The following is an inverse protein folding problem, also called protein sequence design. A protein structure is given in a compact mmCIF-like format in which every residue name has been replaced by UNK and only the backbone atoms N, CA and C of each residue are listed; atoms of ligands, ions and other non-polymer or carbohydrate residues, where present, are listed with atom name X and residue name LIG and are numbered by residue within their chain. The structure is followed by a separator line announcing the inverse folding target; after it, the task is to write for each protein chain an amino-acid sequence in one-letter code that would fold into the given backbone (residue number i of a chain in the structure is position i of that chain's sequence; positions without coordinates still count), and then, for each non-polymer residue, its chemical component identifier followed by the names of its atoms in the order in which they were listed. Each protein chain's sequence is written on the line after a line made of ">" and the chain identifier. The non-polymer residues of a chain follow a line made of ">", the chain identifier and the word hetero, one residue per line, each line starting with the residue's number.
data_IF_746847953333
#
_entry.id   IF_746847953333
#
_cell.length_a   1.000
_cell.length_b   1.000
_cell.length_c   1.000
_cell.angle_alpha   90.00
_cell.angle_beta   90.00
_cell.angle_gamma   90.00
#
_symmetry.space_group_name_H-M   'P 1'
#
loop_
_entity.id
_entity.type
_entity.pdbx_description
1 polymer ?
#
# COMPACT_ATOMS: atom_id res chain seq x y z
N UNK A 1 -13.24 23.21 1.76
CA UNK A 1 -13.06 21.99 2.86
C UNK A 1 -13.51 20.88 1.63
N UNK A 2 -12.54 19.69 2.06
CA UNK A 2 -12.89 18.69 1.55
C UNK A 2 -12.22 17.91 2.50
N UNK A 3 -13.12 16.97 2.97
CA UNK A 3 -13.23 16.19 4.03
C UNK A 3 -14.39 15.08 4.80
N UNK A 4 -15.45 15.97 5.09
CA UNK A 4 -16.49 15.40 5.80
C UNK A 4 -16.96 14.47 5.54
N UNK A 5 -16.89 14.46 3.94
CA UNK A 5 -17.91 13.19 3.44
C UNK A 5 -17.15 11.74 3.20
N UNK A 6 -16.04 11.94 2.85
CA UNK A 6 -15.43 10.80 3.24
C UNK A 6 -15.38 9.60 4.55
N UNK A 7 -15.83 10.64 5.92
CA UNK A 7 -15.68 10.07 6.83
C UNK A 7 -17.10 9.41 7.34
N UNK A 8 -18.14 10.05 6.37
CA UNK A 8 -19.19 9.79 6.26
C UNK A 8 -20.12 8.31 6.99
N UNK A 9 -19.45 7.27 6.20
CA UNK A 9 -19.57 5.88 6.39
C UNK A 9 -18.04 4.87 7.13
N UNK A 10 -17.89 5.58 7.90
CA UNK A 10 -17.01 5.06 9.14
C UNK A 10 -17.80 5.56 10.63
N UNK A 11 -17.98 4.58 11.26
CA UNK A 11 -18.74 4.98 12.66
C UNK A 11 -17.57 5.56 13.46
N UNK A 12 -18.14 6.90 14.28
CA UNK A 12 -17.45 7.34 14.73
C UNK A 12 -16.26 6.63 16.12
N UNK A 13 -17.23 5.64 16.63
CA UNK A 13 -16.33 4.86 17.68
C UNK A 13 -15.26 3.85 17.28
N UNK A 14 -15.41 3.55 15.76
CA UNK A 14 -14.48 2.92 14.86
C UNK A 14 -13.22 3.95 14.85
N UNK A 15 -13.39 4.95 14.45
CA UNK A 15 -12.79 5.89 13.90
C UNK A 15 -11.77 6.28 15.34
N UNK A 16 -12.08 6.25 16.69
CA UNK A 16 -11.33 6.93 17.54
C UNK A 16 -10.30 5.63 17.91
N UNK A 17 -11.24 4.33 17.95
CA UNK A 17 -10.26 2.99 18.06
C UNK A 17 -9.34 2.67 17.21
N UNK A 18 -9.67 3.49 15.79
CA UNK A 18 -8.61 3.35 14.72
C UNK A 18 -7.16 4.39 15.12
N UNK A 19 -7.69 5.62 15.50
CA UNK A 19 -6.89 6.70 15.74
C UNK A 19 -5.84 5.78 17.19
N UNK A 20 -6.09 5.25 17.70
CA UNK A 20 -5.54 5.24 19.24
C UNK A 20 -5.09 4.18 18.74
N UNK A 21 -4.90 3.18 17.70
CA UNK A 21 -4.11 2.32 17.24
C UNK A 21 -3.39 2.79 16.69
N UNK A 22 -3.26 3.90 15.63
CA UNK A 22 -2.03 4.30 15.06
C UNK A 22 -1.12 5.03 15.92
N UNK A 23 -1.43 5.80 16.93
CA UNK A 23 -0.76 6.74 18.10
C UNK A 23 -0.19 5.46 18.84
N UNK A 24 -0.89 4.31 19.40
CA UNK A 24 0.04 3.03 20.14
C UNK A 24 0.70 2.60 19.44
N UNK A 25 0.74 2.31 17.97
CA UNK A 25 1.40 1.87 17.45
C UNK A 25 2.91 2.22 17.13
N UNK A 26 2.87 3.65 16.57
CA UNK A 26 3.70 4.50 15.92
C UNK A 26 3.70 4.59 14.20
N UNK A 27 4.87 4.78 14.08
CA UNK A 27 5.19 5.26 12.63
C UNK A 27 5.29 3.50 12.15
N UNK A 28 5.06 3.32 10.74
CA UNK A 28 4.94 1.89 10.13
C UNK A 28 5.94 2.11 8.97
N UNK A 29 6.91 1.08 8.62
CA UNK A 29 7.43 1.15 7.15
C UNK A 29 6.52 0.69 6.33
N UNK A 30 5.43 -0.77 6.58
CA UNK A 30 4.75 -1.03 4.89
C UNK A 30 3.26 -1.18 6.15
N UNK A 31 2.13 -0.26 5.35
CA UNK A 31 0.78 -0.49 5.59
C UNK A 31 0.12 -1.29 4.67
N UNK A 32 -0.77 -2.44 4.87
CA UNK A 32 -0.92 -3.47 4.39
C UNK A 32 -2.80 -3.90 4.35
N UNK A 33 -3.10 -3.97 3.06
CA UNK A 33 -4.53 -4.33 2.32
C UNK A 33 -4.73 -5.68 2.87
N UNK A 34 -4.94 -6.13 3.94
CA UNK A 34 -5.10 -7.53 4.15
C UNK A 34 -6.13 -8.37 3.57
N UNK A 35 -7.04 -7.46 3.35
CA UNK A 35 -8.57 -8.33 2.34
C UNK A 35 -7.88 -8.39 0.83
N UNK A 36 -7.43 -7.10 0.79
CA UNK A 36 -6.73 -7.81 -1.02
C UNK A 36 -5.72 -8.29 -0.77
N UNK A 37 -4.53 -8.49 -0.42
CA UNK A 37 -3.88 -9.24 -0.38
C UNK A 37 -3.99 -11.03 -0.47
N UNK A 38 -5.39 -11.22 -0.03
CA UNK A 38 -6.28 -12.74 0.46
C UNK A 38 -6.87 -12.66 -0.70
N UNK A 39 -7.81 -11.92 -1.20
CA UNK A 39 -9.16 -12.47 -2.13
C UNK A 39 -8.69 -12.07 -3.58
N UNK A 40 -7.45 -11.47 -4.18
CA UNK A 40 -7.13 -12.00 -5.02
C UNK A 40 -7.30 -12.71 -6.50
N UNK A 41 -7.17 -14.26 -6.16
CA UNK A 41 -7.88 -15.28 -7.15
C UNK A 41 -9.51 -16.09 -6.57
N UNK A 42 -10.33 -15.23 -6.88
CA UNK A 42 -11.97 -15.50 -6.47
C UNK A 42 -12.19 -16.47 -7.51
N UNK A 43 -11.15 -17.23 -8.03
CA UNK A 43 -11.20 -18.72 -8.66
C UNK A 43 -12.00 -20.06 -7.70
N UNK A 44 -13.46 -19.60 -8.12
CA UNK A 44 -14.47 -20.45 -7.44
C UNK A 44 -13.51 -21.75 -6.68
N UNK A 45 -13.25 -21.86 -5.39
CA UNK A 45 -12.83 -22.61 -4.76
C UNK A 45 -11.36 -22.58 -3.61
N UNK A 46 -11.10 -21.46 -3.49
CA UNK A 46 -9.84 -21.14 -2.63
C UNK A 46 -10.47 -21.62 -0.98
N UNK A 47 -10.06 -23.13 -0.13
CA UNK A 47 -10.75 -23.39 0.81
C UNK A 47 -10.25 -22.67 1.70
N UNK A 48 -10.74 -22.27 3.03
CA UNK A 48 -10.61 -20.93 3.68
C UNK A 48 -8.95 -21.11 4.49
N UNK A 49 -8.25 -22.11 4.27
CA UNK A 49 -6.65 -22.23 4.40
C UNK A 49 -6.07 -21.46 3.62
N UNK A 50 -5.69 -20.86 2.59
CA UNK A 50 -5.18 -20.49 1.62
C UNK A 50 -5.36 -18.67 2.24
N UNK A 51 -6.61 -18.47 2.52
CA UNK A 51 -6.43 -17.06 3.01
C UNK A 51 -5.22 -16.77 3.55
N UNK A 52 -5.01 -17.39 5.06
CA UNK A 52 -4.08 -16.79 5.55
C UNK A 52 -2.91 -17.33 5.52
N UNK A 53 -2.62 -18.17 4.67
CA UNK A 53 -1.21 -18.61 3.70
C UNK A 53 -0.73 -17.41 3.02
N UNK A 54 -1.53 -16.97 2.40
CA UNK A 54 -1.32 -15.49 1.54
C UNK A 54 -0.87 -14.56 1.62
N UNK A 55 -1.55 -14.04 3.64
CA UNK A 55 -1.44 -13.01 4.37
C UNK A 55 0.22 -13.57 4.72
N UNK A 56 -0.09 -14.97 5.47
CA UNK A 56 1.54 -15.25 5.53
C UNK A 56 2.80 -15.21 5.29
N UNK A 57 2.82 -15.28 3.55
CA UNK A 57 3.61 -15.62 2.52
C UNK A 57 4.01 -13.91 1.86
N UNK A 58 3.33 -12.82 2.09
CA UNK A 58 3.48 -11.91 1.94
C UNK A 58 3.91 -11.08 3.16
N UNK A 59 4.00 -11.31 4.38
CA UNK A 59 4.73 -10.95 5.55
C UNK A 59 5.81 -11.55 5.28
N UNK A 60 6.33 -12.47 5.32
CA UNK A 60 7.37 -13.69 4.96
C UNK A 60 8.36 -12.51 4.32
N UNK A 61 8.22 -12.51 2.87
CA UNK A 61 8.19 -12.23 1.90
C UNK A 61 9.02 -10.75 1.99
N UNK A 62 8.23 -9.84 2.82
CA UNK A 62 8.23 -8.10 3.55
C UNK A 62 9.43 -8.39 4.31
N UNK A 63 9.40 -9.35 5.19
CA UNK A 63 10.58 -9.46 6.17
C UNK A 63 12.21 -9.73 5.53
N UNK A 64 11.68 -10.75 4.84
CA UNK A 64 13.02 -11.50 4.04
C UNK A 64 13.67 -10.46 3.06
N UNK A 65 13.04 -10.01 2.73
CA UNK A 65 13.68 -8.57 1.68
C UNK A 65 14.02 -7.25 2.92
N UNK A 66 14.18 -7.26 3.42
CA UNK A 66 14.26 -6.20 5.33
C UNK A 66 15.71 -6.36 5.22
N UNK A 67 16.36 -5.48 5.41
CA UNK A 67 18.21 -5.06 6.04
C UNK A 67 17.84 -5.52 7.14
N UNK A 68 17.09 -4.89 8.17
CA UNK A 68 16.85 -5.27 9.47
C UNK A 68 15.50 -5.58 9.50
N UNK A 69 15.19 -7.06 9.94
CA UNK A 69 13.94 -7.06 10.23
C UNK A 69 13.14 -7.11 11.41
N UNK A 70 14.19 -7.04 12.43
CA UNK A 70 13.71 -6.64 13.78
C UNK A 70 13.28 -5.05 13.77
N UNK A 71 13.51 -4.20 13.59
CA UNK A 71 12.96 -3.26 13.58
C UNK A 71 11.84 -2.75 12.26
N UNK A 72 11.65 -3.93 11.58
CA UNK A 72 10.81 -3.29 10.27
C UNK A 72 8.93 -3.00 11.30
N UNK A 73 8.65 -2.31 11.15
CA UNK A 73 7.25 -2.25 11.03
C UNK A 73 6.45 -2.15 10.54
N UNK A 74 5.43 -3.26 10.74
CA UNK A 74 4.08 -3.53 9.58
C UNK A 74 2.78 -3.29 9.84
N UNK A 75 1.91 -3.12 9.43
CA UNK A 75 0.72 -2.83 9.98
C UNK A 75 -0.38 -3.73 9.16
N UNK A 76 -1.61 -4.75 9.39
CA UNK A 76 -2.03 -5.13 8.42
C UNK A 76 -3.21 -4.30 8.87
N UNK A 77 -4.21 -3.81 7.90
CA UNK A 77 -5.71 -3.73 7.65
C UNK A 77 -6.79 -4.65 7.43
N UNK A 78 -7.59 -5.03 8.21
CA UNK A 78 -8.53 -6.02 8.04
C UNK A 78 -9.85 -5.51 8.17
N UNK A 79 -10.85 -6.71 8.22
CA UNK A 79 -12.36 -6.57 8.51
C UNK A 79 -12.73 -7.58 9.47
N UNK A 80 -13.64 -7.21 10.39
CA UNK A 80 -14.12 -8.06 11.46
C UNK A 80 -14.21 -9.56 11.19
N UNK A 81 -14.86 -9.83 9.87
CA UNK A 81 -15.18 -11.42 9.72
C UNK A 81 -13.93 -12.07 9.27
N UNK A 82 -12.76 -11.43 8.99
CA UNK A 82 -11.51 -12.34 8.77
C UNK A 82 -10.61 -12.54 10.21
N UNK A 83 -11.03 -12.03 11.14
CA UNK A 83 -9.98 -11.86 12.78
C UNK A 83 -9.99 -13.19 13.18
N UNK A 84 -11.24 -14.02 13.24
CA UNK A 84 -10.99 -15.14 13.84
C UNK A 84 -10.23 -16.12 12.40
N UNK A 85 -10.08 -15.87 11.43
CA UNK A 85 -9.10 -16.37 10.92
C UNK A 85 -7.72 -16.18 10.79
N UNK A 86 -6.82 -14.98 11.44
CA UNK A 86 -5.97 -14.60 11.36
C UNK A 86 -5.19 -14.89 12.58
N UNK A 87 -6.31 -15.07 13.58
CA UNK A 87 -5.51 -14.95 14.83
C UNK A 87 -4.09 -15.94 14.67
N UNK A 88 -4.48 -16.79 13.88
CA UNK A 88 -2.75 -17.88 13.81
C UNK A 88 -1.93 -17.41 13.00
N UNK A 89 -2.07 -16.77 12.52
CA UNK A 89 -1.08 -15.60 11.57
C UNK A 89 -0.63 -14.32 12.48
N UNK A 90 -1.38 -13.86 13.26
CA UNK A 90 -1.32 -13.00 14.72
C UNK A 90 -0.42 -13.20 15.25
N UNK A 91 -0.50 -14.57 15.82
CA UNK A 91 0.30 -15.13 16.70
C UNK A 91 1.93 -15.26 16.34
N UNK A 92 1.79 -16.27 14.87
CA UNK A 92 2.92 -15.96 14.80
C UNK A 92 4.13 -14.87 13.98
N UNK A 93 3.69 -13.66 13.82
CA UNK A 93 4.22 -12.31 13.63
C UNK A 93 3.68 -11.35 14.57
N UNK A 94 4.01 -11.49 15.76
CA UNK A 94 3.57 -11.12 17.36
C UNK A 94 4.26 -9.51 17.32
N UNK A 95 4.96 -9.18 16.11
CA UNK A 95 5.69 -7.67 15.77
C UNK A 95 4.83 -7.24 14.67
N UNK A 96 4.11 -7.64 14.03
CA UNK A 96 3.08 -6.91 13.49
C UNK A 96 1.25 -6.54 14.00
N UNK A 97 1.43 -5.04 13.55
CA UNK A 97 0.30 -4.55 14.30
C UNK A 97 -1.18 -4.68 13.32
N UNK A 98 -2.09 -5.74 13.62
CA UNK A 98 -3.22 -5.53 13.29
C UNK A 98 -4.50 -4.69 13.44
N UNK A 99 -5.22 -4.29 12.81
CA UNK A 99 -6.02 -3.54 12.94
C UNK A 99 -7.63 -3.77 12.14
N UNK A 100 -8.93 -4.33 12.65
CA UNK A 100 -9.76 -5.03 11.85
C UNK A 100 -11.10 -3.78 12.13
N UNK A 101 -11.55 -3.29 11.31
CA UNK A 101 -12.33 -2.22 11.01
C UNK A 101 -13.55 -3.24 10.53
N UNK A 102 -14.56 -2.61 10.89
CA UNK A 102 -16.39 -3.21 10.70
C UNK A 102 -16.65 -3.33 8.98
N UNK A 103 -17.38 -4.90 8.71
CA UNK A 103 -17.49 -5.05 7.30
C UNK A 103 -18.18 -3.87 6.45
N UNK A 104 -18.72 -3.01 6.82
CA UNK A 104 -19.34 -2.39 6.16
C UNK A 104 -18.54 -0.62 5.88
N UNK A 105 -17.28 -0.73 6.41
CA UNK A 105 -16.48 0.72 6.36
C UNK A 105 -16.04 0.67 5.01
N UNK A 106 -15.20 1.81 5.05
CA UNK A 106 -14.31 1.56 3.46
C UNK A 106 -12.93 1.64 4.28
N UNK A 107 -11.92 0.69 3.80
CA UNK A 107 -11.02 -0.16 4.15
C UNK A 107 -9.86 1.23 3.86
N UNK A 108 -9.93 1.35 2.34
CA UNK A 108 -8.82 2.34 1.99
C UNK A 108 -8.75 3.72 2.94
N UNK A 109 -9.49 3.98 3.24
CA UNK A 109 -9.21 5.23 4.00
C UNK A 109 -8.39 4.92 5.49
N UNK A 110 -8.55 3.70 5.93
CA UNK A 110 -7.90 2.86 6.75
C UNK A 110 -6.62 2.74 6.43
N UNK A 111 -6.03 2.06 5.53
CA UNK A 111 -4.86 2.21 4.88
C UNK A 111 -4.11 3.58 4.48
N UNK A 112 -4.36 4.43 3.76
CA UNK A 112 -4.16 5.50 3.45
C UNK A 112 -3.80 6.49 4.63
N UNK A 113 -4.65 6.12 5.61
CA UNK A 113 -4.23 7.15 6.90
C UNK A 113 -3.06 7.04 7.38
N UNK A 114 -3.07 5.23 7.47
CA UNK A 114 -2.10 4.83 8.40
C UNK A 114 -0.70 5.06 7.37
N UNK A 115 -0.79 5.10 6.52
CA UNK A 115 0.05 5.04 5.84
C UNK A 115 0.91 6.68 5.51
N UNK A 116 -0.30 7.32 5.51
CA UNK A 116 0.13 9.16 5.58
C UNK A 116 0.79 9.58 6.92
N UNK A 117 0.10 9.10 7.80
CA UNK A 117 0.70 9.15 9.31
C UNK A 117 1.90 9.01 9.77
N UNK A 118 2.06 7.54 9.26
CA UNK A 118 3.22 7.37 9.55
C UNK A 118 5.00 8.03 8.50
N UNK A 119 4.35 8.70 7.38
CA UNK A 119 5.24 9.78 7.05
C UNK A 119 5.26 9.44 4.95
N UNK A 120 6.35 10.34 4.81
CA UNK A 120 6.76 10.73 3.46
C UNK A 120 6.99 9.23 2.94
N UNK A 121 8.03 8.47 3.59
CA UNK A 121 8.96 6.93 3.17
C UNK A 121 8.14 6.09 3.32
N UNK A 122 6.81 5.94 4.03
CA UNK A 122 6.16 4.74 5.02
C UNK A 122 5.29 3.80 3.32
N UNK A 123 5.97 2.82 3.13
CA UNK A 123 4.79 2.50 1.71
C UNK A 123 3.57 1.91 2.33
N UNK A 124 2.64 1.68 1.11
CA UNK A 124 0.95 0.39 1.67
C UNK A 124 1.06 -0.57 0.35
N UNK A 125 0.68 -1.86 0.87
CA UNK A 125 0.33 -2.79 -0.23
C UNK A 125 -0.85 -2.84 -0.49
N UNK A 126 -1.33 -2.48 -1.71
CA UNK A 126 -2.71 -3.31 -2.12
C UNK A 126 -2.62 -3.29 -3.98
N UNK A 127 -3.25 -4.05 -4.14
CA UNK A 127 -3.59 -3.75 -6.02
C UNK A 127 -4.89 -2.56 -6.19
N UNK A 128 -5.37 -2.51 -5.11
CA UNK A 128 -6.55 -1.48 -5.71
C UNK A 128 -5.79 -0.03 -6.48
N UNK A 129 -6.61 0.57 -7.33
CA UNK A 129 -5.78 1.64 -8.02
C UNK A 129 -6.35 2.57 -7.30
N UNK A 130 -7.20 3.05 -6.43
CA UNK A 130 -7.66 3.73 -5.39
C UNK A 130 -8.27 5.14 -6.01
N UNK A 131 -8.80 4.74 -7.20
CA UNK A 131 -9.50 5.60 -8.35
C UNK A 131 -10.32 6.79 -7.81
N UNK A 132 -11.17 6.16 -6.71
CA UNK A 132 -12.44 6.82 -6.19
C UNK A 132 -12.07 7.53 -5.24
N UNK A 133 -10.83 7.42 -4.85
CA UNK A 133 -10.20 8.28 -3.31
C UNK A 133 -9.78 9.64 -4.31
N UNK A 134 -8.90 9.39 -5.04
CA UNK A 134 -8.23 10.63 -6.45
C UNK A 134 -9.16 11.09 -6.87
N UNK A 135 -10.02 10.69 -7.09
CA UNK A 135 -11.04 11.22 -8.02
C UNK A 135 -11.85 12.75 -6.70
N UNK A 136 -12.41 12.33 -5.87
CA UNK A 136 -12.54 12.99 -4.59
C UNK A 136 -11.57 13.99 -3.71
N UNK A 137 -10.62 14.07 -3.90
CA UNK A 137 -9.00 14.72 -3.29
C UNK A 137 -8.76 16.19 -4.22
N UNK A 138 -9.39 16.70 -5.16
CA UNK A 138 -9.66 18.07 -5.92
C UNK A 138 -7.90 18.42 -6.05
N UNK A 139 -7.81 19.51 -5.70
CA UNK A 139 -6.33 19.94 -5.77
C UNK A 139 -5.30 19.34 -5.26
N UNK A 140 -5.16 18.33 -4.45
CA UNK A 140 -4.20 17.48 -4.26
C UNK A 140 -4.10 15.73 -4.85
N UNK A 141 -4.97 15.81 -5.77
CA UNK A 141 -5.40 13.97 -6.36
C UNK A 141 -4.00 14.45 -7.30
N UNK A 142 -3.02 15.42 -7.94
CA UNK A 142 -1.75 14.95 -8.38
C UNK A 142 -0.47 14.88 -7.52
N UNK A 143 -0.44 15.69 -6.05
CA UNK A 143 0.19 15.00 -4.93
C UNK A 143 -0.32 13.52 -4.41
N UNK A 144 -1.58 13.31 -4.20
CA UNK A 144 -1.56 11.70 -4.10
C UNK A 144 -1.40 10.61 -5.11
N UNK A 145 -1.62 10.90 -6.64
CA UNK A 145 -0.91 10.11 -7.57
C UNK A 145 0.85 9.52 -7.75
N UNK A 146 1.14 11.37 -7.10
CA UNK A 146 2.75 11.41 -6.89
C UNK A 146 2.98 9.84 -6.30
N UNK A 147 2.55 10.08 -4.96
CA UNK A 147 2.79 9.15 -3.14
C UNK A 147 2.69 8.04 -3.67
N UNK A 148 1.42 7.87 -4.35
CA UNK A 148 0.73 6.25 -5.03
C UNK A 148 1.95 5.65 -5.90
N UNK A 149 2.35 6.41 -7.13
CA UNK A 149 3.86 5.62 -7.92
C UNK A 149 4.58 5.19 -6.79
N UNK A 150 5.31 6.02 -6.10
CA UNK A 150 6.41 5.57 -5.90
C UNK A 150 6.56 5.02 -3.74
N UNK A 151 5.09 5.02 -3.25
CA UNK A 151 4.84 4.18 -2.08
C UNK A 151 4.08 3.02 -2.06
N UNK A 152 3.36 2.75 -2.94
CA UNK A 152 2.23 1.86 -3.66
C UNK A 152 3.39 0.80 -3.71
N UNK A 153 3.45 -0.43 -2.86
CA UNK A 153 3.79 -2.26 -2.96
C UNK A 153 2.52 -2.26 -4.23
N UNK A 154 3.08 -3.21 -5.00
CA UNK A 154 2.38 -4.26 -5.47
C UNK A 154 2.64 -5.80 -4.90
N UNK A 155 2.28 -6.50 -5.80
CA UNK A 155 2.59 -8.10 -5.51
C UNK A 155 2.31 -8.92 -6.58
N UNK A 156 3.19 -9.87 -6.87
CA UNK A 156 2.63 -10.99 -7.83
C UNK A 156 2.77 -12.38 -7.11
N UNK A 157 2.03 -13.37 -7.74
CA UNK A 157 2.08 -15.10 -7.57
C UNK A 157 2.66 -15.59 -8.34
N UNK A 158 3.91 -16.15 -8.36
CA UNK A 158 4.80 -16.98 -9.25
C UNK A 158 4.87 -18.26 -7.95
N UNK A 159 5.00 -19.56 -8.85
CA UNK A 159 5.37 -20.52 -8.12
C UNK A 159 4.81 -20.63 -6.93
N UNK A 160 3.26 -20.68 -6.51
CA UNK A 160 2.53 -20.47 -5.22
C UNK A 160 3.35 -19.96 -4.63
N UNK A 161 4.06 -18.67 -4.61
CA UNK A 161 4.83 -17.84 -3.45
C UNK A 161 3.93 -16.73 -3.85
N UNK A 162 3.98 -15.27 -3.13
CA UNK A 162 3.35 -14.02 -3.02
C UNK A 162 4.70 -13.43 -2.99
N UNK A 163 5.20 -12.42 -4.07
CA UNK A 163 6.05 -11.78 -4.46
C UNK A 163 5.82 -10.31 -4.33
N UNK A 164 6.01 -9.37 -3.26
CA UNK A 164 6.02 -7.75 -2.98
C UNK A 164 6.58 -7.38 -3.75
N UNK A 165 6.47 -6.38 -4.19
CA UNK A 165 7.42 -5.72 -5.90
C UNK A 165 6.77 -4.10 -4.99
N UNK A 166 8.85 -3.43 -4.58
CA UNK A 166 8.50 -2.24 -4.54
C UNK A 166 9.06 -1.48 -5.76
N UNK A 167 8.03 -0.37 -5.73
CA UNK A 167 8.17 0.50 -6.90
C UNK A 167 9.69 0.93 -7.61
N UNK A 168 10.08 0.99 -8.40
CA UNK A 168 11.75 1.50 -9.17
C UNK A 168 11.80 2.76 -8.07
N UNK A 169 13.36 2.50 -7.48
CA UNK A 169 14.01 3.46 -7.54
C UNK A 169 14.11 4.83 -8.00
N UNK A 170 14.09 4.63 -9.44
CA UNK A 170 14.58 5.39 -10.41
C UNK A 170 13.06 6.62 -10.23
N UNK A 171 13.87 7.45 -10.24
CA UNK A 171 12.61 9.40 -9.77
C UNK A 171 11.91 9.42 -11.21
N UNK A 172 10.76 9.06 -11.48
CA UNK A 172 9.99 8.85 -12.80
C UNK A 172 9.38 10.62 -13.04
N UNK A 173 10.44 11.12 -13.22
CA UNK A 173 9.77 12.89 -13.14
C UNK A 173 11.01 13.18 -13.76
N UNK A 174 11.07 14.43 -14.33
CA UNK A 174 12.04 15.07 -15.05
C UNK A 174 12.69 16.17 -13.41
N UNK A 175 13.78 15.33 -13.78
CA UNK A 175 14.98 15.90 -12.13
C UNK A 175 16.27 16.60 -12.98
N UNK A 176 17.04 16.94 -12.60
CA UNK A 176 18.16 17.89 -12.55
C UNK A 176 18.87 18.53 -11.61
N UNK A 177 20.06 19.04 -11.97
CA UNK A 177 21.06 19.90 -11.15
C UNK A 177 21.01 20.81 -12.18
N UNK A 178 22.27 22.14 -12.03
CA UNK A 178 22.63 22.88 -12.79
C UNK A 178 24.02 22.35 -13.58
N UNK A 179 24.21 21.25 -14.17
CA UNK A 179 24.56 20.30 -15.09
C UNK A 179 23.86 19.58 -15.65
N UNK A 180 23.14 19.58 -15.01
CA UNK A 180 21.99 17.76 -15.93
C UNK A 180 20.54 18.21 -15.80
N UNK A 181 20.27 17.63 -16.77
CA UNK A 181 18.36 17.46 -17.03
C UNK A 181 18.41 16.17 -17.69
N UNK A 182 17.26 14.98 -16.81
CA UNK A 182 17.00 13.90 -17.31
C UNK A 182 15.36 14.33 -17.21
N UNK A 183 15.13 13.80 -18.29
CA UNK A 183 13.96 13.80 -18.71
C UNK A 183 13.32 11.96 -19.11
N UNK A 184 12.55 11.19 -18.16
CA UNK A 184 11.81 10.36 -18.36
C UNK A 184 11.14 10.18 -19.94
N UNK A 185 11.71 9.43 -21.06
CA UNK A 185 10.77 9.27 -21.93
C UNK A 185 9.91 8.24 -22.16
N UNK A 186 9.03 8.27 -22.69
CA UNK A 186 8.19 6.53 -22.94
C UNK A 186 7.81 7.44 -24.62
N UNK A 187 8.17 6.41 -25.12
CA UNK A 187 7.83 6.35 -26.74
C UNK A 187 6.33 5.61 -27.57
N UNK A 188 5.75 4.97 -26.46
CA UNK A 188 4.25 4.61 -26.69
C UNK A 188 3.58 5.66 -25.76
N UNK A 189 2.45 5.95 -26.40
CA UNK A 189 1.15 7.15 -26.46
C UNK A 189 0.17 5.97 -25.31
N UNK A 190 0.43 4.59 -25.21
CA UNK A 190 -0.48 3.60 -24.38
C UNK A 190 0.07 3.50 -23.28
N UNK A 191 1.06 3.79 -22.97
CA UNK A 191 1.96 4.08 -21.31
C UNK A 191 1.90 4.54 -20.24
N UNK A 192 1.16 5.51 -20.72
CA UNK A 192 0.30 6.37 -19.55
C UNK A 192 -0.35 6.31 -18.31
N UNK A 193 -1.34 5.04 -19.09
CA UNK A 193 -2.33 4.57 -18.35
C UNK A 193 -2.01 3.43 -17.50
N UNK A 194 -0.88 2.64 -17.61
CA UNK A 194 -0.36 1.71 -16.73
C UNK A 194 1.03 1.86 -15.52
N UNK A 195 1.17 2.89 -15.59
CA UNK A 195 2.14 3.25 -14.57
C UNK A 195 3.51 2.25 -14.88
N UNK A 196 3.76 2.23 -16.16
CA UNK A 196 4.79 1.54 -16.42
C UNK A 196 6.32 2.43 -16.37
N UNK A 197 7.05 2.25 -16.30
CA UNK A 197 8.01 2.64 -15.65
C UNK A 197 9.06 3.49 -17.18
N UNK A 198 9.21 4.10 -17.30
CA UNK A 198 9.84 4.56 -18.79
C UNK A 198 11.14 4.00 -18.28
N UNK A 199 11.02 3.24 -19.83
CA UNK A 199 12.37 2.41 -19.72
C UNK A 199 13.78 3.39 -20.53
N UNK A 200 13.08 4.70 -21.10
CA UNK A 200 14.11 5.45 -21.73
C UNK A 200 14.05 6.63 -21.43
N UNK A 201 15.31 7.53 -21.13
CA UNK A 201 15.62 8.97 -20.73
C UNK A 201 16.30 9.67 -21.57
N UNK A 202 15.63 10.90 -21.56
CA UNK A 202 16.62 12.04 -22.45
C UNK A 202 17.71 12.80 -21.19
N UNK A 203 18.72 12.64 -21.17
CA UNK A 203 19.83 13.24 -20.73
C UNK A 203 20.52 14.32 -21.45
N UNK A 204 20.03 15.64 -20.93
CA UNK A 204 20.85 16.71 -21.21
C UNK A 204 21.95 17.42 -20.36
N UNK A 205 23.18 17.20 -20.41
CA UNK A 205 23.85 17.69 -19.97
C UNK A 205 24.51 19.38 -20.48
N UNK A 206 25.23 20.02 -19.33
CA UNK A 206 25.54 21.71 -19.59
C UNK A 206 26.87 21.69 -19.48
N UNK A 207 27.55 22.01 -20.92
CA UNK A 207 28.92 22.24 -20.82
C UNK A 207 29.57 23.27 -20.27
#
# INVERSE_FOLDING_TARGET
>A
MIGNDIYEKTNPKEMDAYLDFVHKNGKFDVVIDGLNVVSWDWKRSVKERQGCERLEMALKDLFSKSRNPESLRLAVIGRQHVRRRWASVEKRFPQVAFFYSADVSHDDIFLLYAAANSGPSTYFLTRDKLRNYRSQMGSVAGLMARWQRNRQLFYTTADRRIHVMYPSSHRLQVFGDDKSLHIPYVNDHRSTVTGAVPDEWICALKR
#
